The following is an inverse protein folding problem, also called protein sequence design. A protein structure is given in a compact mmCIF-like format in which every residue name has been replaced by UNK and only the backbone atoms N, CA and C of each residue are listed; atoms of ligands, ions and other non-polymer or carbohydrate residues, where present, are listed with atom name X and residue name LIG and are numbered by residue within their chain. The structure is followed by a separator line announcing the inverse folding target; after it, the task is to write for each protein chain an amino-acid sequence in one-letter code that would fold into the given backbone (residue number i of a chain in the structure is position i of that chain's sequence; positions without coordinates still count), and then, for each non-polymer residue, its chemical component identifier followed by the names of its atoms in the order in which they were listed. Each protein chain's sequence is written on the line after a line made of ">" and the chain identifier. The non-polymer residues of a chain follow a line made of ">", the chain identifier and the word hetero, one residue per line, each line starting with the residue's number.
data_IF_414703981386
#
_entry.id   IF_414703981386
#
_cell.length_a   1.000
_cell.length_b   1.000
_cell.length_c   1.000
_cell.angle_alpha   90.00
_cell.angle_beta   90.00
_cell.angle_gamma   90.00
#
_symmetry.space_group_name_H-M   'P 1'
#
loop_
_entity.id
_entity.type
_entity.pdbx_description
1 polymer ?
#
# COMPACT_ATOMS: atom_id res chain seq x y z
N UNK A 1 2.36 -8.93 11.12
CA UNK A 1 1.81 -7.73 10.82
C UNK A 1 0.98 -7.84 9.51
N UNK A 2 -0.16 -7.56 9.25
CA UNK A 2 -1.22 -8.15 7.97
C UNK A 2 -0.51 -6.26 7.18
N UNK A 3 -0.61 -6.06 6.03
CA UNK A 3 -1.18 -4.39 5.53
C UNK A 3 -2.66 -4.25 5.42
N UNK A 4 -2.97 -3.32 6.18
CA UNK A 4 -4.57 -3.33 5.28
C UNK A 4 -4.48 -2.00 4.81
N UNK A 5 -5.22 -1.79 3.75
CA UNK A 5 -5.95 -1.15 2.24
C UNK A 5 -7.46 -0.80 2.83
N UNK A 6 -7.93 0.54 3.33
CA UNK A 6 -8.91 0.51 3.52
C UNK A 6 -9.67 1.02 1.96
N UNK A 7 -11.13 0.08 1.94
CA UNK A 7 -12.08 0.40 0.37
C UNK A 7 -11.72 1.64 -0.50
N UNK A 8 -11.74 2.83 0.24
CA UNK A 8 -11.96 4.30 -0.04
C UNK A 8 -10.55 4.18 -0.82
N UNK A 9 -9.24 4.03 -0.09
CA UNK A 9 -7.93 3.58 -1.06
C UNK A 9 -8.39 3.08 -2.47
N UNK A 10 -8.62 1.49 -2.24
CA UNK A 10 -8.97 0.55 -3.41
C UNK A 10 -9.78 1.13 -4.35
N UNK A 11 -10.73 2.31 -4.13
CA UNK A 11 -11.81 3.20 -4.75
C UNK A 11 -10.66 4.18 -5.92
N UNK A 12 -9.75 4.78 -5.17
CA UNK A 12 -9.09 5.60 -5.72
C UNK A 12 -8.39 4.42 -7.01
N UNK A 13 -8.20 3.37 -6.97
CA UNK A 13 -7.09 2.70 -7.36
C UNK A 13 -7.67 1.85 -8.56
N UNK A 14 -9.23 2.33 -8.73
CA UNK A 14 -9.85 1.30 -9.13
C UNK A 14 -9.83 -0.27 -8.98
N UNK A 15 -9.77 -0.86 -7.51
CA UNK A 15 -9.20 -1.99 -7.37
C UNK A 15 -10.16 -3.01 -6.35
N UNK A 16 -10.98 -3.90 -6.29
CA UNK A 16 -11.58 -4.61 -5.96
C UNK A 16 -10.97 -5.95 -5.00
N UNK A 17 -11.65 -7.02 -4.27
CA UNK A 17 -11.23 -7.77 -3.57
C UNK A 17 -10.76 -8.90 -4.73
N UNK A 18 -9.42 -9.38 -4.70
CA UNK A 18 -8.41 -9.95 -5.47
C UNK A 18 -7.75 -9.42 -6.90
N UNK A 19 -8.14 -7.98 -6.37
CA UNK A 19 -6.85 -7.20 -7.36
C UNK A 19 -5.76 -7.15 -7.00
N UNK A 20 -5.01 -6.99 -7.91
CA UNK A 20 -3.29 -6.63 -7.12
C UNK A 20 -2.93 -5.25 -7.50
N UNK A 21 -1.88 -4.96 -6.08
CA UNK A 21 -1.96 -3.58 -5.80
C UNK A 21 -0.12 -4.52 -5.99
N UNK A 22 0.40 -3.11 -6.10
CA UNK A 22 2.19 -2.82 -6.09
C UNK A 22 2.24 -1.72 -5.55
N UNK A 23 3.81 -1.54 -5.14
CA UNK A 23 4.56 -0.40 -4.20
C UNK A 23 5.49 -0.13 -5.18
N UNK A 24 5.71 0.94 -5.08
CA UNK A 24 7.07 1.84 -5.47
C UNK A 24 7.67 2.86 -4.42
N UNK A 25 8.66 2.80 -4.69
CA UNK A 25 9.92 3.45 -3.35
C UNK A 25 10.49 4.61 -4.16
N UNK A 26 10.73 6.04 -3.69
CA UNK A 26 11.56 6.45 -3.98
C UNK A 26 12.30 7.58 -3.10
N UNK A 27 13.95 6.88 -3.31
CA UNK A 27 14.97 7.27 -2.18
C UNK A 27 14.89 8.83 -2.26
N UNK A 28 15.24 9.13 -3.56
CA UNK A 28 14.84 11.00 -3.96
C UNK A 28 14.36 11.78 -3.15
N UNK A 29 12.88 11.19 -2.96
CA UNK A 29 11.77 12.00 -2.32
C UNK A 29 11.17 11.77 -1.02
N UNK A 30 11.82 10.11 -0.66
CA UNK A 30 11.80 9.66 0.88
C UNK A 30 9.90 9.72 0.71
N UNK A 31 9.80 8.79 -0.46
CA UNK A 31 8.21 8.37 -0.07
C UNK A 31 8.09 7.41 -1.22
N UNK A 32 6.66 6.39 -0.78
CA UNK A 32 6.35 5.55 -1.63
C UNK A 32 5.16 5.66 -2.42
N UNK A 33 4.61 5.17 -3.26
CA UNK A 33 3.29 4.80 -4.27
C UNK A 33 2.55 3.55 -4.44
N UNK A 34 1.30 3.68 -4.37
CA UNK A 34 0.76 2.28 -4.77
C UNK A 34 -0.02 2.44 -5.59
N UNK A 35 -0.33 1.55 -6.13
CA UNK A 35 -0.99 1.40 -7.83
C UNK A 35 -1.13 -0.06 -7.84
N UNK A 36 -2.79 -0.45 -8.79
CA UNK A 36 -2.97 -1.08 -9.38
C UNK A 36 -2.01 -1.78 -10.46
N UNK A 37 -1.74 -3.31 -10.32
CA UNK A 37 -1.33 -3.97 -11.28
C UNK A 37 -1.76 -4.85 -11.96
N UNK A 38 -1.67 -5.48 -12.98
CA UNK A 38 -1.42 -6.14 -13.76
C UNK A 38 -1.29 -7.91 -12.81
N UNK A 39 -2.33 -8.82 -12.48
CA UNK A 39 -2.04 -9.77 -11.73
C UNK A 39 -0.83 -10.87 -11.99
N UNK A 40 0.41 -10.60 -11.12
CA UNK A 40 1.53 -11.55 -11.23
C UNK A 40 1.70 -12.50 -10.04
N UNK A 41 2.58 -13.57 -10.57
CA UNK A 41 3.21 -14.05 -9.07
C UNK A 41 3.44 -13.92 -8.28
N UNK A 42 3.74 -12.56 -7.79
CA UNK A 42 4.65 -11.79 -6.84
C UNK A 42 3.80 -10.57 -6.75
N UNK A 43 2.50 -10.76 -7.10
CA UNK A 43 1.36 -9.34 -7.00
C UNK A 43 1.27 -9.58 -5.24
N UNK A 44 0.70 -8.59 -5.02
CA UNK A 44 0.03 -8.55 -3.15
C UNK A 44 -1.36 -8.29 -3.74
N UNK A 45 -1.98 -9.32 -3.29
CA UNK A 45 -3.17 -9.88 -3.61
C UNK A 45 -4.64 -9.03 -2.45
N UNK A 46 -5.67 -7.85 -2.82
CA UNK A 46 -6.62 -7.89 -1.84
C UNK A 46 -7.10 -8.90 -1.22
N UNK A 47 -7.36 -8.86 -0.24
CA UNK A 47 -8.22 -10.19 0.45
C UNK A 47 -8.92 -9.62 1.03
N UNK A 48 -10.62 -10.05 1.48
CA UNK A 48 -11.58 -9.46 1.94
C UNK A 48 -11.19 -9.73 3.67
N UNK A 49 -11.36 -8.82 4.21
CA UNK A 49 -10.93 -8.66 5.94
C UNK A 49 -11.88 -8.02 6.82
N UNK A 50 -13.41 -7.61 5.86
CA UNK A 50 -14.08 -6.74 6.62
C UNK A 50 -14.77 -5.48 5.85
N UNK A 51 -15.73 -5.07 6.20
CA UNK A 51 -16.56 -3.86 5.47
C UNK A 51 -15.88 -2.96 4.84
N UNK A 52 -15.00 -2.42 5.56
CA UNK A 52 -14.35 -1.23 5.21
C UNK A 52 -12.74 -1.35 4.44
N UNK A 53 -12.21 -2.66 4.73
CA UNK A 53 -10.99 -2.58 4.27
C UNK A 53 -10.58 -4.12 4.36
N UNK A 54 -9.31 -4.13 3.00
CA UNK A 54 -8.90 -5.28 2.11
C UNK A 54 -7.24 -5.53 2.72
N UNK A 55 -6.91 -6.44 3.11
CA UNK A 55 -5.46 -7.18 3.61
C UNK A 55 -5.00 -7.79 2.93
N UNK A 56 -3.39 -7.61 2.84
CA UNK A 56 -3.02 -8.89 2.52
C UNK A 56 -1.89 -8.92 3.67
N UNK A 57 -0.93 -10.16 3.44
CA UNK A 57 0.27 -10.08 4.66
C UNK A 57 2.02 -10.25 3.54
N UNK A 58 2.65 -9.78 3.70
CA UNK A 58 3.93 -9.72 3.42
C UNK A 58 5.36 -9.34 4.01
N UNK A 59 5.68 -10.32 4.59
CA UNK A 59 7.28 -10.09 5.70
C UNK A 59 7.65 -8.94 5.09
N UNK A 60 8.38 -9.66 3.71
CA UNK A 60 9.49 -9.09 2.98
C UNK A 60 9.13 -7.31 2.72
N UNK A 61 7.75 -7.23 2.33
CA UNK A 61 7.05 -6.05 2.23
C UNK A 61 6.96 -4.84 3.52
N UNK A 62 7.16 -5.82 4.77
CA UNK A 62 6.87 -5.00 5.65
C UNK A 62 8.00 -4.70 6.13
N UNK A 63 8.92 -5.54 6.04
CA UNK A 63 10.30 -5.53 6.52
C UNK A 63 11.24 -3.93 5.68
N UNK A 64 10.72 -4.28 4.35
CA UNK A 64 11.25 -2.96 3.34
C UNK A 64 10.65 -1.59 4.07
N UNK A 65 8.99 -1.51 4.63
CA UNK A 65 8.51 -0.25 4.66
C UNK A 65 9.39 -0.29 6.14
N UNK A 66 9.65 -0.79 6.93
CA UNK A 66 9.99 -0.35 8.02
C UNK A 66 11.34 0.65 8.13
N UNK A 67 12.08 -0.65 7.25
CA UNK A 67 13.63 0.39 7.12
C UNK A 67 13.80 1.68 6.24
N UNK A 68 12.56 1.76 5.06
CA UNK A 68 12.72 2.83 4.20
C UNK A 68 12.13 4.06 4.82
N UNK A 69 10.90 3.57 5.67
CA UNK A 69 10.29 4.88 6.91
C UNK A 69 11.14 5.02 7.73
N UNK A 70 11.31 3.97 8.63
CA UNK A 70 12.63 4.30 9.89
C UNK A 70 11.36 4.31 10.85
N UNK A 71 10.33 3.01 10.76
CA UNK A 71 9.57 3.19 11.50
C UNK A 71 9.69 2.17 12.77
N UNK A 72 8.95 1.96 13.84
CA UNK A 72 8.91 0.89 15.00
C UNK A 72 8.00 -0.13 14.68
N UNK A 73 8.71 -0.99 14.91
CA UNK A 73 8.38 -2.49 14.37
C UNK A 73 7.05 -2.68 14.89
N UNK A 74 6.99 -2.65 16.32
CA UNK A 74 5.99 -3.12 16.94
C UNK A 74 4.91 -2.29 17.60
N UNK A 75 4.63 -0.85 16.49
CA UNK A 75 3.43 -0.12 16.42
C UNK A 75 2.75 -0.33 15.29
N UNK A 76 1.30 0.01 15.34
CA UNK A 76 0.85 -0.07 14.13
C UNK A 76 1.45 1.12 13.55
N UNK A 77 0.96 1.38 12.26
CA UNK A 77 1.76 2.19 11.18
C UNK A 77 0.86 3.27 10.58
N UNK A 78 0.12 3.87 10.38
CA UNK A 78 -0.60 4.84 9.45
C UNK A 78 0.17 5.58 8.87
N UNK A 79 -0.69 5.14 7.19
CA UNK A 79 -0.26 5.57 5.75
C UNK A 79 -1.31 6.51 5.30
N UNK A 80 -0.87 7.94 4.54
CA UNK A 80 -2.00 8.76 4.12
C UNK A 80 -1.87 8.59 2.94
N UNK A 81 -2.94 8.01 1.83
CA UNK A 81 -2.69 8.43 0.62
C UNK A 81 -3.47 9.36 -0.17
N UNK A 82 -2.73 10.14 -0.23
CA UNK A 82 -2.57 11.54 -1.65
C UNK A 82 -3.96 11.03 -2.44
N UNK A 83 -4.90 11.75 -3.08
CA UNK A 83 -5.70 11.56 -3.51
C UNK A 83 -5.40 12.03 -5.24
N UNK A 84 -4.44 12.78 -5.95
CA UNK A 84 -3.90 13.19 -6.80
C UNK A 84 -3.20 11.90 -7.24
N UNK A 85 -2.90 11.69 -8.66
CA UNK A 85 -2.41 10.91 -9.06
C UNK A 85 -1.15 11.53 -9.62
N UNK A 86 0.34 10.31 -9.76
CA UNK A 86 1.42 11.38 -10.51
C UNK A 86 0.82 10.82 -11.58
N UNK A 87 1.97 11.16 -12.73
CA UNK A 87 1.84 10.85 -13.99
C UNK A 87 1.53 9.36 -14.70
N UNK A 88 1.92 8.44 -14.19
CA UNK A 88 1.75 7.29 -13.94
C UNK A 88 0.70 6.56 -13.28
N UNK A 89 -0.14 7.31 -13.01
CA UNK A 89 -1.27 6.92 -12.09
C UNK A 89 -1.27 6.04 -10.96
N UNK A 90 0.23 6.37 -10.31
CA UNK A 90 0.59 6.07 -9.02
C UNK A 90 0.06 6.92 -7.98
N UNK A 91 -0.32 6.26 -6.80
CA UNK A 91 -0.71 7.33 -5.78
C UNK A 91 0.17 7.22 -4.78
N UNK A 92 0.71 8.53 -4.24
CA UNK A 92 1.46 9.07 -3.08
C UNK A 92 0.70 8.59 -1.74
N UNK A 93 1.90 7.63 -0.74
CA UNK A 93 1.51 7.74 0.19
C UNK A 93 2.76 7.70 1.30
N UNK A 94 2.25 8.97 1.87
CA UNK A 94 3.36 9.52 3.32
C UNK A 94 2.68 8.79 4.75
N UNK A 95 3.70 8.67 5.62
CA UNK A 95 3.35 8.28 6.65
C UNK A 95 2.75 9.44 7.99
N UNK A 96 1.77 8.93 8.36
CA UNK A 96 0.57 9.89 9.17
C UNK A 96 1.35 10.37 10.11
N UNK A 97 1.27 11.01 10.91
CA UNK A 97 2.21 11.67 12.39
C UNK A 97 1.10 11.70 13.40
#
# INVERSE_FOLDING_TARGET
>A
MPFVVFKKVAELLNATQRDAVMFAFSRKDNCAYIYKEEPEEDSYYLGNAGREYYRFTSKELMHYFIDFFKVEKEKAVYFEVLTTPNEKGMFKIVPSL
#
